data_IF_667080947448
#
_entry.id   IF_667080947448
#
_cell.length_a   1.000
_cell.length_b   1.000
_cell.length_c   1.000
_cell.angle_alpha   90.00
_cell.angle_beta   90.00
_cell.angle_gamma   90.00
#
_symmetry.space_group_name_H-M   'P 1'
#
loop_
_entity.id
_entity.type
_entity.pdbx_description
1 polymer ?
#
# COMPACT_ATOMS: atom_id res chain seq x y z
N UNK A 1 -9.07 -2.93 -13.18
CA UNK A 1 -8.14 -3.96 -12.50
C UNK A 1 -8.77 -3.93 -10.78
N UNK A 2 -8.59 -4.71 -10.21
CA UNK A 2 -9.37 -4.45 -9.05
C UNK A 2 -8.74 -3.04 -7.83
N UNK A 3 -7.87 -3.13 -7.99
CA UNK A 3 -6.86 -1.90 -6.82
C UNK A 3 -7.55 -0.79 -7.62
N UNK A 4 -7.79 -0.69 -8.16
CA UNK A 4 -8.44 1.34 -9.46
C UNK A 4 -9.73 1.24 -8.87
N UNK A 5 -10.50 0.33 -8.98
CA UNK A 5 -11.99 0.17 -8.31
C UNK A 5 -12.13 0.64 -7.08
N UNK A 6 -11.37 -0.14 -6.12
CA UNK A 6 -11.22 -0.31 -4.49
C UNK A 6 -11.44 0.70 -4.31
N UNK A 7 -9.59 2.14 -5.06
CA UNK A 7 -9.66 3.44 -4.43
C UNK A 7 -10.76 4.14 -5.05
N UNK A 8 -11.32 4.07 -6.00
CA UNK A 8 -12.87 4.70 -6.74
C UNK A 8 -14.11 4.44 -5.57
N UNK A 9 -14.35 3.36 -5.32
CA UNK A 9 -15.25 3.24 -4.23
C UNK A 9 -15.23 3.41 -3.03
N UNK A 10 -13.67 3.51 -2.44
CA UNK A 10 -13.62 3.93 -0.76
C UNK A 10 -13.58 6.06 -0.76
N UNK A 11 -13.52 6.22 -2.42
CA UNK A 11 -13.39 7.56 -2.60
C UNK A 11 -14.58 7.89 -2.58
N UNK A 12 -15.79 7.64 -3.19
CA UNK A 12 -17.11 7.72 -3.32
C UNK A 12 -17.80 7.62 -1.73
N UNK A 13 -17.23 6.24 -0.72
CA UNK A 13 -17.44 6.45 0.21
C UNK A 13 -16.77 7.38 1.98
N UNK A 14 -15.71 8.33 0.84
CA UNK A 14 -15.90 9.88 1.59
C UNK A 14 -14.37 9.77 2.00
N UNK A 15 -13.51 8.51 1.56
CA UNK A 15 -12.23 8.11 2.40
C UNK A 15 -11.06 9.09 1.98
N UNK A 16 -10.48 9.82 2.71
CA UNK A 16 -9.33 10.79 2.17
C UNK A 16 -7.64 10.17 2.12
N UNK A 17 -7.58 9.34 2.61
CA UNK A 17 -6.58 8.31 2.78
C UNK A 17 -6.70 6.81 2.52
N UNK A 18 -5.58 6.12 2.02
CA UNK A 18 -5.17 4.75 2.34
C UNK A 18 -4.16 4.41 2.48
N UNK A 19 -3.36 3.55 3.46
CA UNK A 19 -2.62 2.79 3.52
C UNK A 19 -2.94 1.01 3.64
N UNK A 20 -1.69 0.62 3.40
CA UNK A 20 -1.22 -0.59 2.83
C UNK A 20 0.46 -1.47 3.69
N UNK A 21 0.34 -2.43 3.90
CA UNK A 21 1.63 -3.07 4.16
C UNK A 21 1.71 -4.04 2.72
N UNK A 22 2.93 -3.74 2.40
CA UNK A 22 3.72 -4.76 1.28
C UNK A 22 5.51 -5.29 1.51
N UNK A 23 5.35 -6.71 0.81
CA UNK A 23 6.68 -6.78 1.24
C UNK A 23 7.77 -5.97 0.53
N UNK A 24 9.27 -5.90 1.05
CA UNK A 24 9.92 -5.09 0.18
C UNK A 24 10.52 -5.81 -1.03
N UNK A 25 10.30 -7.34 -1.41
CA UNK A 25 10.71 -8.24 -2.51
C UNK A 25 9.97 -7.57 -3.45
N UNK A 26 8.89 -7.33 -2.84
CA UNK A 26 7.04 -7.48 -3.88
C UNK A 26 6.98 -6.51 -4.96
N UNK A 27 8.52 -5.85 -5.71
CA UNK A 27 8.63 -5.11 -6.74
C UNK A 27 7.53 -4.77 -7.54
N UNK A 28 7.09 -5.55 -7.90
CA UNK A 28 5.81 -5.41 -8.84
C UNK A 28 4.76 -4.74 -8.43
N UNK A 29 4.27 -4.96 -6.90
CA UNK A 29 3.48 -4.26 -6.39
C UNK A 29 3.81 -3.38 -5.62
N UNK A 30 4.88 -2.74 -5.43
CA UNK A 30 5.40 -1.83 -5.13
C UNK A 30 5.38 -0.61 -6.19
N UNK A 31 5.33 -1.07 -7.46
CA UNK A 31 5.15 0.15 -8.88
C UNK A 31 3.80 0.36 -8.85
N UNK A 32 2.77 -1.05 -9.14
CA UNK A 32 1.41 -0.78 -8.94
C UNK A 32 0.92 0.31 -7.59
N UNK A 33 1.67 0.27 -6.58
CA UNK A 33 1.12 1.38 -5.62
C UNK A 33 1.07 2.51 -5.69
N UNK A 34 2.76 2.66 -6.19
CA UNK A 34 3.11 3.99 -6.81
C UNK A 34 2.32 4.55 -7.29
N UNK A 35 1.96 3.85 -8.75
CA UNK A 35 1.40 4.73 -9.83
C UNK A 35 0.04 5.62 -9.15
N UNK A 36 -0.24 4.55 -8.14
CA UNK A 36 -1.77 5.27 -7.52
C UNK A 36 -1.54 6.29 -6.46
N UNK A 37 -0.32 6.61 -6.32
CA UNK A 37 0.23 7.82 -5.43
C UNK A 37 0.40 7.58 -3.94
N UNK A 38 0.77 6.33 -3.93
CA UNK A 38 1.03 5.51 -2.02
C UNK A 38 2.82 5.76 -2.09
N UNK A 39 3.28 6.42 -1.03
CA UNK A 39 4.34 6.03 -0.78
C UNK A 39 5.00 5.51 0.13
N UNK A 40 5.88 4.75 0.13
CA UNK A 40 6.46 4.03 1.49
C UNK A 40 7.04 5.37 2.58
N UNK A 41 6.53 5.34 3.70
CA UNK A 41 6.46 6.22 5.01
C UNK A 41 7.13 5.43 6.11
N UNK A 42 7.02 4.11 6.39
CA UNK A 42 8.06 3.40 7.67
C UNK A 42 8.27 2.17 7.05
N UNK A 43 8.42 1.33 7.87
CA UNK A 43 8.61 -0.28 7.66
C UNK A 43 8.62 -0.75 8.89
N UNK A 44 7.48 -2.30 8.98
CA UNK A 44 7.34 -2.91 10.35
C UNK A 44 8.77 -3.73 10.14
N UNK A 45 9.20 -3.95 11.09
CA UNK A 45 10.47 -4.90 11.15
C UNK A 45 9.77 -6.29 11.41
N UNK A 46 10.16 -7.61 10.64
CA UNK A 46 9.27 -8.98 10.69
C UNK A 46 8.14 -9.25 10.80
N UNK A 47 7.50 -8.03 10.24
CA UNK A 47 6.34 -8.66 9.69
C UNK A 47 5.62 -9.24 9.45
N UNK A 48 5.92 -10.03 8.33
CA UNK A 48 5.44 -10.87 7.76
C UNK A 48 6.27 -12.32 8.45
N UNK A 49 5.91 -13.09 9.06
CA UNK A 49 6.26 -14.38 9.95
C UNK A 49 6.32 -15.32 9.42
N UNK A 50 5.89 -16.13 8.04
CA UNK A 50 6.37 -17.07 7.46
C UNK A 50 8.08 -17.35 6.99
N UNK A 51 8.65 -15.73 6.80
CA UNK A 51 9.88 -15.87 6.67
C UNK A 51 10.15 -14.74 7.27
N UNK A 52 9.95 -13.87 8.21
CA UNK A 52 10.67 -13.07 8.99
C UNK A 52 10.93 -11.52 8.25
N UNK A 53 10.53 -11.24 6.59
CA UNK A 53 10.60 -10.67 6.12
C UNK A 53 9.75 -8.87 6.88
N UNK A 54 10.26 -7.74 6.79
CA UNK A 54 9.75 -6.66 6.79
C UNK A 54 8.78 -6.46 6.27
N UNK A 55 7.49 -5.19 6.44
CA UNK A 55 6.97 -4.35 6.16
C UNK A 55 6.89 -2.95 5.98
N UNK A 56 6.57 -2.75 4.00
CA UNK A 56 6.81 -1.45 4.16
C UNK A 56 5.73 -0.86 3.89
N UNK A 57 5.37 0.41 5.22
CA UNK A 57 3.89 0.89 5.03
C UNK A 57 4.14 1.83 4.22
N UNK A 58 3.15 1.79 3.01
CA UNK A 58 3.19 2.76 2.19
C UNK A 58 1.45 3.78 1.81
N UNK A 59 1.82 4.64 2.04
CA UNK A 59 0.45 5.92 2.04
C UNK A 59 0.11 6.54 1.19
N UNK A 60 -1.20 6.63 0.89
CA UNK A 60 -1.45 7.99 0.14
C UNK A 60 -2.52 8.99 0.59
N UNK A 61 -2.21 10.03 1.19
CA UNK A 61 -2.63 10.51 2.32
C UNK A 61 -3.89 12.04 1.53
N UNK A 62 -3.96 11.84 0.61
CA UNK A 62 -4.65 12.54 -0.28
C UNK A 62 -5.24 11.61 -1.53
N UNK A 63 -6.65 11.19 -1.02
CA UNK A 63 -7.38 10.13 -2.28
C UNK A 63 -8.29 11.32 -2.83
#
# INVERSE_FOLDING_TARGET
MLFGELIKAVKLRGARAITLEVRPSNTAAIKLYKSFGLRSVGRRKGYYLDNGEDALIMWNTRL
#
